data_IF_491696423943
#
_entry.id   IF_491696423943
#
_cell.length_a   1.000
_cell.length_b   1.000
_cell.length_c   1.000
_cell.angle_alpha   90.00
_cell.angle_beta   90.00
_cell.angle_gamma   90.00
#
_symmetry.space_group_name_H-M   'P 1'
#
loop_
_entity.id
_entity.type
_entity.pdbx_description
1 polymer ?
#
# COMPACT_ATOMS: atom_id res chain seq x y z
N UNK A 1 -9.46 14.89 -23.28
CA UNK A 1 -10.07 14.17 -21.64
C UNK A 1 -11.36 14.10 -21.81
N UNK A 2 -11.61 12.92 -20.81
CA UNK A 2 -12.92 12.81 -20.77
C UNK A 2 -12.97 13.69 -19.17
N UNK A 3 -14.30 14.38 -18.90
CA UNK A 3 -14.25 15.46 -18.10
C UNK A 3 -15.43 14.64 -17.25
N UNK A 4 -15.19 14.62 -15.84
CA UNK A 4 -16.11 14.04 -15.01
C UNK A 4 -16.38 15.35 -14.09
N UNK A 5 -18.47 15.26 -13.99
CA UNK A 5 -18.71 16.21 -12.50
C UNK A 5 -18.81 15.39 -11.56
N UNK A 6 -18.89 15.37 -10.47
CA UNK A 6 -19.07 14.83 -9.24
C UNK A 6 -20.00 16.07 -8.73
N UNK A 7 -21.24 15.60 -8.44
CA UNK A 7 -21.67 16.34 -7.27
C UNK A 7 -21.59 15.76 -5.65
N UNK A 8 -21.39 17.14 -4.52
CA UNK A 8 -21.59 16.39 -3.59
C UNK A 8 -22.21 17.69 -2.52
N UNK A 9 -22.51 16.78 -1.71
CA UNK A 9 -23.08 18.25 -0.56
C UNK A 9 -22.24 18.98 0.09
N UNK A 10 -20.61 18.79 0.33
CA UNK A 10 -19.88 19.16 0.79
C UNK A 10 -18.76 18.54 0.22
N UNK A 11 -17.60 19.50 0.14
CA UNK A 11 -16.29 18.96 -0.42
C UNK A 11 -15.17 19.43 1.21
N UNK A 12 -13.92 18.90 0.82
CA UNK A 12 -12.82 18.83 1.55
C UNK A 12 -11.67 18.11 1.06
N UNK A 13 -10.63 17.80 1.74
CA UNK A 13 -9.53 17.94 1.33
C UNK A 13 -9.68 16.24 0.88
N UNK A 14 -9.94 15.63 2.13
CA UNK A 14 -10.16 13.89 1.48
C UNK A 14 -11.13 13.59 0.31
N UNK A 15 -12.03 14.00 -0.10
CA UNK A 15 -12.94 13.94 -0.91
C UNK A 15 -12.14 14.33 -2.37
N UNK A 16 -11.16 15.26 -2.27
CA UNK A 16 -10.48 16.03 -3.27
C UNK A 16 -9.65 15.30 -3.82
N UNK A 17 -8.64 14.59 -2.69
CA UNK A 17 -7.78 13.65 -2.95
C UNK A 17 -8.10 12.24 -3.51
N UNK A 18 -9.49 11.91 -2.80
CA UNK A 18 -10.04 10.32 -3.12
C UNK A 18 -10.01 10.40 -4.77
N UNK A 19 -10.97 11.76 -5.51
CA UNK A 19 -10.99 11.84 -6.37
C UNK A 19 -10.38 12.13 -7.88
N UNK A 20 -9.30 12.96 -7.22
CA UNK A 20 -8.10 13.02 -8.47
C UNK A 20 -7.34 11.82 -8.39
N UNK A 21 -7.23 10.87 -7.09
CA UNK A 21 -6.19 9.92 -7.52
C UNK A 21 -7.35 8.40 -8.37
N UNK A 22 -8.62 8.59 -7.94
CA UNK A 22 -9.42 7.29 -8.73
C UNK A 22 -9.40 8.14 -10.55
N UNK A 23 -10.07 9.03 -10.47
CA UNK A 23 -10.31 9.68 -11.21
C UNK A 23 -9.03 10.30 -12.89
N UNK A 24 -8.30 11.37 -11.59
CA UNK A 24 -6.89 11.48 -12.85
C UNK A 24 -5.83 10.93 -12.42
N UNK A 25 -5.59 10.13 -11.73
CA UNK A 25 -4.45 9.27 -11.96
C UNK A 25 -4.88 7.90 -12.37
N UNK A 26 -5.73 7.45 -11.87
CA UNK A 26 -6.03 6.00 -12.43
C UNK A 26 -6.92 5.73 -13.61
N UNK A 27 -7.81 6.87 -13.93
CA UNK A 27 -8.73 6.82 -15.24
C UNK A 27 -8.33 7.85 -16.68
N UNK A 28 -7.10 8.70 -15.84
CA UNK A 28 -6.69 9.54 -16.71
C UNK A 28 -7.96 10.71 -16.90
N UNK A 29 -9.04 11.25 -16.32
CA UNK A 29 -10.17 12.13 -16.74
C UNK A 29 -9.81 13.50 -15.88
N UNK A 30 -10.20 14.47 -16.25
CA UNK A 30 -10.24 15.85 -15.22
C UNK A 30 -11.62 15.42 -14.56
N UNK A 31 -11.41 15.42 -13.13
CA UNK A 31 -12.61 15.73 -11.90
C UNK A 31 -12.96 17.27 -12.08
N UNK A 32 -13.69 17.44 -11.62
CA UNK A 32 -14.78 18.93 -11.72
C UNK A 32 -15.82 18.72 -9.99
N UNK A 33 -15.91 19.28 -8.84
CA UNK A 33 -16.85 18.60 -8.01
C UNK A 33 -17.62 20.25 -8.32
N UNK A 34 -19.15 19.74 -7.80
CA UNK A 34 -19.99 20.35 -7.61
C UNK A 34 -20.96 20.70 -6.18
N UNK A 35 -21.30 21.87 -6.06
CA UNK A 35 -22.65 21.58 -5.36
C UNK A 35 -23.77 22.09 -5.96
N UNK A 36 -24.12 22.87 -6.71
CA UNK A 36 -24.70 23.66 -7.84
C UNK A 36 -25.63 22.61 -8.51
N UNK A 37 -27.31 21.67 -7.86
CA UNK A 37 -27.84 20.99 -8.31
C UNK A 37 -28.07 21.12 -10.01
N UNK A 38 -28.43 22.46 -9.68
CA UNK A 38 -29.12 22.53 -11.65
C UNK A 38 -27.57 22.49 -12.66
N UNK A 39 -26.66 23.06 -11.99
CA UNK A 39 -25.34 22.46 -12.96
C UNK A 39 -25.43 21.18 -13.36
N UNK A 40 -25.21 20.55 -12.08
CA UNK A 40 -24.99 19.47 -12.12
C UNK A 40 -26.35 18.65 -13.06
N UNK A 41 -27.39 19.08 -12.96
CA UNK A 41 -28.00 17.80 -13.75
C UNK A 41 -28.23 18.62 -15.68
N UNK A 42 -28.34 20.33 -15.45
CA UNK A 42 -28.10 20.46 -16.92
C UNK A 42 -26.72 19.99 -17.67
N UNK A 43 -25.20 19.90 -16.85
CA UNK A 43 -24.48 19.30 -17.81
C UNK A 43 -24.35 18.31 -18.45
N UNK A 44 -23.91 18.29 -19.04
CA UNK A 44 -23.17 17.23 -20.26
C UNK A 44 -22.07 16.49 -20.03
N UNK A 45 -21.35 16.56 -19.03
CA UNK A 45 -20.09 16.09 -18.56
C UNK A 45 -20.70 14.73 -17.78
N UNK A 46 -19.56 13.84 -17.72
CA UNK A 46 -20.14 12.55 -17.10
C UNK A 46 -20.82 12.60 -15.55
N UNK A 47 -21.32 12.09 -15.22
CA UNK A 47 -22.05 12.93 -13.94
C UNK A 47 -22.44 11.72 -12.83
N UNK A 48 -21.40 12.36 -11.53
CA UNK A 48 -21.17 11.20 -10.75
C UNK A 48 -22.04 11.98 -9.35
N UNK A 49 -22.94 11.18 -8.77
CA UNK A 49 -23.84 11.71 -7.82
C UNK A 49 -22.97 10.88 -6.72
N UNK A 50 -22.00 12.20 -6.02
CA UNK A 50 -21.65 11.36 -4.29
C UNK A 50 -22.26 12.03 -3.38
N UNK A 51 -23.71 12.25 -2.86
CA UNK A 51 -24.22 12.16 -1.61
C UNK A 51 -25.56 11.13 -1.89
N UNK A 52 -26.25 11.57 -0.73
CA UNK A 52 -27.32 10.70 -0.37
C UNK A 52 -29.22 11.11 -0.89
N UNK A 53 -28.55 12.39 -1.88
CA UNK A 53 -29.90 12.57 -2.21
C UNK A 53 -29.88 11.51 -3.60
N UNK A 54 -31.45 11.86 -3.75
CA UNK A 54 -31.79 11.13 -5.26
C UNK A 54 -31.52 11.79 -6.46
N UNK A 55 -30.80 12.28 -7.40
CA UNK A 55 -30.50 13.24 -8.55
C UNK A 55 -29.94 12.16 -9.46
N UNK A 56 -30.44 12.42 -10.84
CA UNK A 56 -30.46 12.13 -12.04
C UNK A 56 -29.07 12.43 -12.09
N UNK A 57 -27.92 10.95 -12.79
CA UNK A 57 -26.82 10.81 -13.05
C UNK A 57 -26.52 9.52 -13.74
N UNK A 58 -25.19 9.60 -14.11
CA UNK A 58 -24.43 8.37 -14.75
C UNK A 58 -24.66 7.22 -13.85
N UNK A 59 -24.21 7.58 -12.82
CA UNK A 59 -23.83 6.96 -11.37
C UNK A 59 -24.10 7.57 -9.99
N UNK A 60 -24.45 6.56 -9.64
CA UNK A 60 -24.64 7.34 -8.07
C UNK A 60 -24.04 6.36 -7.01
N UNK A 61 -22.86 6.91 -6.24
CA UNK A 61 -22.40 6.46 -4.88
C UNK A 61 -22.84 7.07 -4.02
N UNK A 62 -23.11 6.31 -2.55
CA UNK A 62 -23.86 6.53 -1.66
C UNK A 62 -22.30 7.31 -0.98
N UNK A 63 -23.00 8.30 0.46
CA UNK A 63 -22.22 8.59 1.45
C UNK A 63 -22.60 8.37 2.22
N UNK A 64 -21.10 7.99 3.22
CA UNK A 64 -21.25 7.61 4.71
C UNK A 64 -20.84 8.44 6.01
N UNK A 65 -19.98 9.83 4.91
CA UNK A 65 -19.65 10.75 5.67
C UNK A 65 -18.10 10.89 6.01
N UNK A 66 -17.49 9.64 5.96
CA UNK A 66 -16.30 9.75 6.13
C UNK A 66 -15.22 11.02 5.47
N UNK A 67 -15.79 11.25 4.21
CA UNK A 67 -15.11 11.66 3.20
C UNK A 67 -15.03 13.20 3.90
N UNK A 68 -16.19 13.51 4.93
CA UNK A 68 -16.05 14.76 5.37
C UNK A 68 -16.16 15.01 6.53
N UNK A 69 -15.15 13.91 7.31
CA UNK A 69 -14.61 14.49 8.92
C UNK A 69 -13.23 15.22 8.96
N UNK A 70 -13.22 15.67 9.96
CA UNK A 70 -11.80 16.79 10.39
C UNK A 70 -10.90 15.53 11.06
N UNK A 71 -11.37 15.02 12.11
CA UNK A 71 -10.87 14.00 12.67
C UNK A 71 -10.53 12.34 12.40
N UNK A 72 -9.85 12.03 12.40
CA UNK A 72 -9.84 10.06 13.27
C UNK A 72 -10.42 9.35 13.86
N UNK A 73 -11.11 8.62 13.95
CA UNK A 73 -11.40 7.72 14.58
C UNK A 73 -11.64 5.86 14.53
N UNK A 74 -11.80 5.19 15.27
CA UNK A 74 -12.21 3.92 14.73
C UNK A 74 -13.29 3.87 14.08
N UNK A 75 -13.43 3.02 13.01
CA UNK A 75 -14.54 2.94 11.99
C UNK A 75 -15.04 0.95 12.26
N UNK A 76 -16.31 1.13 12.61
CA UNK A 76 -16.48 -0.33 12.25
C UNK A 76 -16.65 -0.99 10.79
N UNK A 77 -15.97 -1.85 10.69
CA UNK A 77 -15.95 -2.38 8.91
C UNK A 77 -16.86 -4.07 8.98
N UNK A 78 -17.41 -3.77 8.41
CA UNK A 78 -18.72 -4.57 7.92
C UNK A 78 -18.54 -5.10 6.22
N UNK A 79 -17.86 -6.64 6.46
CA UNK A 79 -17.50 -6.73 4.63
C UNK A 79 -18.92 -7.07 4.03
N UNK A 80 -19.03 -6.93 2.70
CA UNK A 80 -20.10 -7.27 1.63
C UNK A 80 -18.93 -8.16 0.58
N UNK A 81 -20.19 -8.18 -0.02
CA UNK A 81 -19.01 -8.46 -1.86
C UNK A 81 -20.00 -7.62 -2.55
N UNK A 82 -19.64 -7.32 -3.92
CA UNK A 82 -19.82 -6.68 -4.80
C UNK A 82 -18.76 -6.51 -5.85
N UNK A 83 -19.85 -7.39 -7.36
CA UNK A 83 -18.91 -7.68 -8.22
C UNK A 83 -17.84 -8.95 -8.16
N UNK A 84 -18.16 -9.63 -7.38
CA UNK A 84 -17.35 -10.78 -6.79
C UNK A 84 -15.84 -10.12 -6.30
N UNK A 85 -15.83 -9.11 -6.01
CA UNK A 85 -14.81 -8.45 -4.76
C UNK A 85 -15.54 -7.89 -3.78
N UNK A 86 -14.46 -8.07 -2.73
CA UNK A 86 -14.73 -7.30 -1.12
C UNK A 86 -15.29 -6.24 -1.14
N UNK A 87 -15.42 -5.57 -0.46
CA UNK A 87 -16.25 -4.43 0.03
C UNK A 87 -16.75 -4.16 0.87
N UNK A 88 -16.68 -2.79 1.54
CA UNK A 88 -17.06 -2.35 3.57
C UNK A 88 -17.84 -0.89 2.70
N UNK A 89 -18.26 -0.76 4.13
CA UNK A 89 -19.05 0.68 4.38
C UNK A 89 -20.24 0.66 3.68
N UNK A 90 -20.86 -0.39 3.54
CA UNK A 90 -22.16 -0.73 3.27
C UNK A 90 -23.12 0.40 2.98
N UNK A 91 -23.66 0.61 2.06
CA UNK A 91 -24.78 1.46 1.86
C UNK A 91 -25.96 0.92 1.20
N UNK A 92 -27.29 0.67 1.54
CA UNK A 92 -28.66 0.52 0.94
C UNK A 92 -28.84 1.47 -0.28
N UNK A 93 -29.65 1.65 -1.35
CA UNK A 93 -30.46 2.06 -2.00
C UNK A 93 -29.56 3.33 -3.11
N UNK A 94 -28.59 2.77 -3.40
CA UNK A 94 -27.92 2.81 -4.74
C UNK A 94 -27.60 2.17 -5.58
N UNK A 95 -26.88 2.64 -6.72
CA UNK A 95 -26.23 1.65 -7.71
C UNK A 95 -25.13 0.74 -7.42
N UNK A 96 -24.22 1.40 -6.86
CA UNK A 96 -22.93 0.82 -5.78
C UNK A 96 -23.52 0.44 -4.41
N UNK A 97 -23.49 -0.55 -3.53
CA UNK A 97 -24.26 -0.82 -2.69
C UNK A 97 -23.58 -0.43 -1.36
N UNK A 98 -22.45 0.38 -1.58
CA UNK A 98 -21.60 0.80 -0.85
C UNK A 98 -21.16 1.96 -0.83
N UNK A 99 -20.35 2.82 -0.32
CA UNK A 99 -19.44 4.40 -0.09
C UNK A 99 -17.80 3.95 -0.68
N UNK A 100 -18.00 4.09 -2.14
CA UNK A 100 -17.00 3.21 -2.67
C UNK A 100 -15.90 4.36 -2.36
N UNK A 101 -16.26 5.77 -2.07
CA UNK A 101 -14.59 6.69 -2.61
C UNK A 101 -14.49 6.73 -1.22
N UNK A 102 -15.05 6.60 -0.05
CA UNK A 102 -14.49 6.35 1.48
C UNK A 102 -13.92 4.99 1.43
N UNK A 103 -14.27 4.24 1.11
CA UNK A 103 -13.74 2.42 0.95
C UNK A 103 -12.39 2.89 0.48
N UNK A 104 -12.40 3.64 -1.03
CA UNK A 104 -11.28 3.27 -1.42
C UNK A 104 -10.00 4.88 -0.47
N UNK A 105 -10.37 5.62 -0.36
CA UNK A 105 -9.81 6.41 0.50
C UNK A 105 -8.96 6.09 1.92
N UNK A 106 -10.31 4.82 2.95
CA UNK A 106 -9.49 4.70 3.97
C UNK A 106 -8.34 3.34 3.63
N UNK A 107 -8.50 2.68 2.49
CA UNK A 107 -7.43 1.88 1.87
C UNK A 107 -6.07 2.29 1.37
N UNK A 108 -6.26 3.52 0.54
CA UNK A 108 -5.21 4.18 0.49
C UNK A 108 -4.82 5.14 1.02
N UNK A 109 -5.55 5.57 1.88
CA UNK A 109 -4.79 6.69 3.13
C UNK A 109 -3.72 6.07 3.96
N UNK A 110 -3.63 4.82 4.06
CA UNK A 110 -3.61 3.67 5.29
C UNK A 110 -4.80 4.09 6.15
N UNK A 111 -5.82 4.41 6.71
CA UNK A 111 -6.46 5.36 7.53
C UNK A 111 -6.04 4.56 9.05
N UNK A 112 -6.31 3.27 9.29
CA UNK A 112 -5.90 2.31 10.46
C UNK A 112 -4.79 2.61 10.82
N UNK A 113 -3.41 3.02 10.13
CA UNK A 113 -1.83 3.19 10.72
C UNK A 113 -1.92 4.55 11.20
N UNK A 114 -3.14 5.48 11.19
CA UNK A 114 -3.03 6.57 12.08
C UNK A 114 -3.96 6.59 13.60
N UNK A 115 -4.62 5.28 13.53
CA UNK A 115 -5.30 5.16 14.79
C UNK A 115 -4.07 4.53 15.96
N UNK A 116 -5.01 4.34 17.25
CA UNK A 116 -4.30 3.77 18.03
C UNK A 116 -3.59 2.09 17.59
N UNK A 117 -2.41 1.66 17.77
CA UNK A 117 -2.21 0.12 17.47
C UNK A 117 -1.30 -0.58 18.38
N UNK A 118 -1.10 -1.67 18.49
CA UNK A 118 -0.42 -2.10 19.19
C UNK A 118 0.48 -3.17 17.92
N UNK A 119 1.92 -2.45 17.88
CA UNK A 119 3.49 -2.28 17.36
C UNK A 119 3.51 -3.55 17.19
N UNK A 120 4.12 -4.04 15.92
CA UNK A 120 5.28 -5.28 16.60
C UNK A 120 6.31 -4.88 16.37
N UNK A 121 7.43 -5.80 16.86
CA UNK A 121 8.76 -5.69 17.17
C UNK A 121 9.38 -4.34 16.44
N UNK A 122 9.21 -4.28 15.12
CA UNK A 122 9.75 -3.09 14.76
C UNK A 122 8.89 -1.48 15.03
N UNK A 123 8.45 -1.38 15.88
CA UNK A 123 7.42 -0.33 16.29
C UNK A 123 6.67 -0.11 15.00
N UNK A 124 6.25 -0.33 14.01
CA UNK A 124 5.19 -0.87 12.91
C UNK A 124 3.98 -1.26 12.85
N UNK A 125 2.93 -0.38 11.68
CA UNK A 125 1.46 -1.16 12.38
C UNK A 125 1.76 -3.06 11.28
N UNK A 126 1.21 -3.86 12.17
CA UNK A 126 1.05 -5.29 12.08
C UNK A 126 0.15 -5.28 11.37
N UNK A 127 0.34 -5.84 9.38
CA UNK A 127 -0.44 -6.29 8.47
C UNK A 127 -1.77 -7.34 8.93
N UNK A 128 -1.50 -8.11 9.98
CA UNK A 128 -2.71 -8.51 10.68
C UNK A 128 -3.71 -8.07 10.92
N UNK A 129 -3.78 -6.88 11.82
CA UNK A 129 -4.73 -5.82 12.41
C UNK A 129 -5.30 -4.97 11.38
N UNK A 130 -4.98 -5.31 10.04
CA UNK A 130 -5.62 -4.38 8.96
C UNK A 130 -7.01 -4.90 8.48
N UNK A 131 -7.77 -4.24 8.22
CA UNK A 131 -8.84 -4.38 7.34
C UNK A 131 -8.60 -5.18 6.08
N UNK A 132 -7.58 -5.12 5.26
CA UNK A 132 -7.24 -6.18 4.05
C UNK A 132 -7.19 -7.36 4.89
N UNK A 133 -6.10 -7.28 5.65
CA UNK A 133 -5.94 -8.73 6.00
C UNK A 133 -7.11 -9.81 7.01
N UNK A 134 -7.79 -9.08 7.85
CA UNK A 134 -9.39 -9.31 8.34
C UNK A 134 -10.58 -9.71 7.21
N UNK A 135 -10.53 -9.02 5.93
CA UNK A 135 -11.26 -9.26 4.85
C UNK A 135 -10.53 -9.96 3.72
N UNK A 136 -9.60 -10.76 4.44
CA UNK A 136 -8.57 -11.75 3.43
C UNK A 136 -8.22 -11.43 1.85
N UNK A 137 -8.56 -10.11 1.69
CA UNK A 137 -7.75 -9.51 0.73
C UNK A 137 -6.95 -8.77 0.10
N UNK A 138 -6.00 -8.74 1.29
CA UNK A 138 -4.86 -8.31 1.13
C UNK A 138 -3.52 -8.67 -0.20
N UNK A 139 -3.90 -9.67 -0.39
CA UNK A 139 -3.22 -10.04 -2.27
C UNK A 139 -3.75 -9.22 -3.38
N UNK A 140 -5.15 -8.54 -3.43
CA UNK A 140 -5.77 -8.17 -4.19
C UNK A 140 -5.13 -6.53 -3.99
N UNK A 141 -5.10 -6.04 -5.24
CA UNK A 141 -5.64 -4.69 -5.90
C UNK A 141 -6.80 -3.99 -6.04
N UNK A 142 -7.36 -3.93 -4.47
CA UNK A 142 -8.70 -4.38 -4.68
C UNK A 142 -9.37 -2.81 -4.68
N UNK A 143 -8.83 -1.71 -5.25
CA UNK A 143 -9.29 -0.23 -5.47
C UNK A 143 -9.00 -0.47 -6.94
N UNK A 144 -7.60 -0.59 -7.54
CA UNK A 144 -8.03 -0.87 -9.19
C UNK A 144 -9.02 -1.87 -9.32
N UNK A 145 -9.16 -2.77 -8.69
CA UNK A 145 -10.13 -3.70 -9.60
C UNK A 145 -11.87 -3.31 -9.20
N UNK A 146 -12.11 -2.50 -8.03
CA UNK A 146 -13.24 -1.67 -8.06
C UNK A 146 -12.99 -0.66 -9.54
N UNK A 147 -11.98 0.13 -9.64
CA UNK A 147 -11.94 1.22 -10.92
C UNK A 147 -11.89 0.36 -12.31
N UNK A 148 -11.85 -0.25 -12.33
CA UNK A 148 -11.98 -1.02 -13.45
C UNK A 148 -13.46 -1.92 -13.55
N UNK A 149 -14.32 -1.56 -12.60
CA UNK A 149 -16.11 -1.79 -12.60
C UNK A 149 -16.75 -0.57 -13.06
N UNK A 150 -15.63 0.45 -12.12
CA UNK A 150 -16.49 1.95 -12.39
C UNK A 150 -16.10 2.32 -13.92
N UNK A 151 -14.90 2.07 -14.25
CA UNK A 151 -14.75 2.44 -15.91
C UNK A 151 -15.79 1.89 -16.89
N UNK A 152 -16.17 0.76 -16.50
CA UNK A 152 -17.00 -0.08 -16.94
C UNK A 152 -18.24 0.23 -16.88
N UNK A 153 -18.98 0.91 -15.69
CA UNK A 153 -20.35 1.72 -15.62
C UNK A 153 -20.47 2.93 -16.09
N UNK A 154 -19.30 3.93 -16.46
CA UNK A 154 -19.51 4.70 -17.01
C UNK A 154 -18.50 5.14 -18.52
N UNK A 155 -18.40 4.01 -19.00
CA UNK A 155 -18.33 3.21 -20.36
C UNK A 155 -17.02 4.30 -20.90
N UNK A 156 -16.08 4.87 -19.70
CA UNK A 156 -14.45 5.02 -19.63
C UNK A 156 -13.39 3.92 -19.98
N UNK A 157 -12.28 4.03 -20.69
CA UNK A 157 -11.65 3.29 -21.08
C UNK A 157 -10.61 3.21 -20.07
N UNK A 158 -10.52 2.24 -19.36
CA UNK A 158 -9.08 1.70 -17.74
C UNK A 158 -7.71 1.91 -18.53
N UNK A 159 -6.92 2.81 -18.99
CA UNK A 159 -5.68 2.69 -19.47
C UNK A 159 -5.28 2.37 -18.24
N UNK A 160 -4.73 0.84 -17.44
CA UNK A 160 -4.13 0.86 -16.61
C UNK A 160 -2.57 1.58 -16.56
N UNK A 161 -2.50 2.37 -15.44
CA UNK A 161 -1.44 3.33 -15.13
C UNK A 161 0.00 2.94 -16.01
N UNK A 162 0.18 3.62 -16.43
CA UNK A 162 1.92 3.38 -17.16
C UNK A 162 2.58 2.17 -16.94
N UNK A 163 3.15 1.69 -18.28
CA UNK A 163 3.82 -0.36 -18.17
C UNK A 163 4.34 -0.23 -16.82
N UNK A 164 3.43 -1.29 -16.37
CA UNK A 164 4.07 -1.74 -15.09
C UNK A 164 5.91 -2.10 -15.16
N UNK A 165 6.48 -0.99 -13.85
CA UNK A 165 7.58 -1.57 -13.72
C UNK A 165 8.26 -1.39 -12.34
N UNK A 166 8.81 -2.73 -12.44
CA UNK A 166 9.63 -3.83 -11.26
C UNK A 166 10.82 -3.12 -10.63
N UNK A 167 11.03 -2.35 -10.10
CA UNK A 167 12.29 -1.77 -9.49
C UNK A 167 12.87 -2.71 -7.94
N UNK A 168 13.44 -3.24 -8.37
CA UNK A 168 13.71 -3.85 -6.82
C UNK A 168 14.75 -2.97 -5.99
N UNK A 169 14.06 -3.00 -4.42
CA UNK A 169 14.83 -2.22 -4.00
C UNK A 169 15.60 -3.22 -2.78
N UNK A 170 16.72 -2.99 -2.47
CA UNK A 170 17.26 -3.80 -1.03
C UNK A 170 17.90 -2.89 0.49
N UNK A 171 17.14 -2.98 1.43
CA UNK A 171 17.89 -2.74 2.51
C UNK A 171 19.14 -3.70 3.15
N UNK A 172 20.25 -3.00 2.86
CA UNK A 172 20.92 -4.04 3.34
C UNK A 172 21.51 -3.39 4.87
N UNK A 173 20.65 -3.84 5.82
CA UNK A 173 21.11 -3.83 7.41
C UNK A 173 22.61 -4.23 7.80
N UNK A 174 22.87 -5.43 7.28
CA UNK A 174 24.28 -6.00 7.72
C UNK A 174 24.73 -6.83 6.72
N UNK A 175 25.55 -6.38 5.92
CA UNK A 175 26.69 -6.78 4.35
C UNK A 175 26.99 -8.39 4.43
N UNK A 176 27.51 -8.05 5.93
CA UNK A 176 28.84 -9.72 6.14
C UNK A 176 27.78 -10.25 7.24
N UNK A 177 28.78 -11.45 7.53
CA UNK A 177 28.11 -12.37 9.10
C UNK A 177 29.53 -11.99 10.31
N UNK A 178 30.48 -12.10 9.51
CA UNK A 178 31.68 -11.81 10.16
C UNK A 178 33.33 -11.06 9.55
N UNK A 179 32.80 -10.98 7.88
CA UNK A 179 33.76 -10.05 7.28
C UNK A 179 33.80 -8.75 7.57
N UNK A 180 34.43 -7.88 7.80
CA UNK A 180 34.42 -6.24 7.93
C UNK A 180 34.07 -6.28 9.51
N UNK A 181 33.51 -6.91 10.26
CA UNK A 181 33.35 -6.88 11.49
C UNK A 181 34.53 -6.70 12.47
N UNK A 182 34.82 -6.05 13.79
CA UNK A 182 36.14 -5.95 14.44
C UNK A 182 36.59 -7.18 14.83
N UNK A 183 37.44 -7.20 15.57
CA UNK A 183 38.19 -8.42 16.38
C UNK A 183 37.28 -8.91 17.30
N UNK A 184 37.02 -7.45 18.05
CA UNK A 184 36.15 -8.04 19.53
C UNK A 184 34.95 -8.66 19.50
N UNK A 185 33.63 -8.47 18.16
CA UNK A 185 32.77 -8.71 17.88
C UNK A 185 32.77 -10.13 17.53
N UNK A 186 33.70 -10.91 16.35
CA UNK A 186 34.22 -11.91 15.82
C UNK A 186 34.27 -12.91 17.36
N UNK A 187 35.42 -12.81 18.13
CA UNK A 187 36.01 -13.19 19.30
C UNK A 187 34.36 -13.21 19.91
N UNK A 188 33.72 -12.50 20.61
CA UNK A 188 32.68 -12.34 21.05
C UNK A 188 31.52 -13.62 20.78
N UNK A 189 31.41 -13.00 19.59
CA UNK A 189 30.18 -14.18 18.64
C UNK A 189 31.05 -15.41 18.76
N UNK A 190 32.12 -16.26 18.65
CA UNK A 190 32.79 -16.97 18.96
C UNK A 190 32.51 -17.59 19.96
N UNK A 191 33.24 -17.64 21.28
CA UNK A 191 32.56 -17.60 22.21
C UNK A 191 30.98 -17.89 22.61
N UNK A 192 30.48 -16.87 22.41
CA UNK A 192 28.59 -16.98 22.37
C UNK A 192 28.13 -18.63 21.85
N UNK A 193 28.39 -18.64 20.65
CA UNK A 193 28.23 -19.57 19.33
C UNK A 193 28.56 -21.12 20.19
N UNK A 194 30.19 -20.90 21.11
CA UNK A 194 30.65 -21.90 21.35
C UNK A 194 29.71 -22.48 22.45
N UNK A 195 29.52 -21.66 23.51
CA UNK A 195 28.87 -21.59 24.83
C UNK A 195 27.75 -22.43 24.46
N UNK A 196 26.72 -22.16 23.33
CA UNK A 196 25.79 -22.54 22.90
C UNK A 196 25.44 -23.94 22.10
N UNK A 197 26.87 -24.54 22.04
CA UNK A 197 27.13 -25.63 21.20
C UNK A 197 26.88 -25.95 19.96
N UNK A 198 27.10 -24.59 19.45
CA UNK A 198 26.96 -24.32 18.25
C UNK A 198 28.18 -24.14 17.04
N UNK A 199 28.60 -25.44 17.03
CA UNK A 199 29.69 -25.69 16.43
C UNK A 199 29.95 -25.74 14.53
N UNK A 200 28.62 -25.52 13.63
CA UNK A 200 28.62 -25.25 12.70
C UNK A 200 28.63 -23.83 12.63
N UNK A 201 28.44 -22.75 13.21
CA UNK A 201 28.71 -21.94 13.25
C UNK A 201 30.32 -21.09 13.52
N UNK A 202 30.54 -21.86 14.39
CA UNK A 202 31.86 -21.65 14.80
C UNK A 202 32.90 -22.01 13.77
N UNK A 203 32.74 -23.06 13.24
CA UNK A 203 33.44 -23.91 12.17
C UNK A 203 33.33 -22.71 11.17
N UNK A 204 32.16 -22.69 10.03
CA UNK A 204 32.06 -21.34 9.39
C UNK A 204 32.78 -20.21 9.85
N UNK A 205 32.82 -19.76 10.81
CA UNK A 205 33.21 -18.35 11.16
C UNK A 205 34.91 -18.43 10.89
N UNK A 206 35.45 -19.65 11.57
CA UNK A 206 36.67 -19.67 11.38
C UNK A 206 37.45 -19.55 9.83
N UNK A 207 36.12 -20.76 9.22
CA UNK A 207 36.74 -20.58 7.57
C UNK A 207 36.68 -19.24 6.88
N UNK A 208 35.36 -19.00 6.97
CA UNK A 208 35.57 -17.79 6.47
C UNK A 208 36.53 -16.73 6.83
N UNK A 209 36.76 -16.84 7.92
CA UNK A 209 37.90 -15.62 9.00
C UNK A 209 39.42 -15.85 8.04
N UNK A 210 39.65 -17.16 8.25
CA UNK A 210 41.10 -17.80 7.66
C UNK A 210 41.31 -18.75 7.26
N UNK A 211 40.71 -19.15 6.06
CA UNK A 211 40.45 -20.29 4.92
C UNK A 211 40.09 -19.46 3.26
N UNK A 212 39.26 -18.36 3.74
CA UNK A 212 38.77 -17.78 2.10
C UNK A 212 37.36 -18.36 2.09
N UNK A 213 36.85 -18.54 2.82
CA UNK A 213 35.26 -19.39 2.46
C UNK A 213 34.52 -18.00 2.40
N UNK A 214 33.66 -18.01 1.68
CA UNK A 214 32.24 -16.71 1.41
C UNK A 214 31.77 -16.58 3.05
N UNK A 215 31.63 -15.19 3.42
CA UNK A 215 30.72 -15.12 4.04
C UNK A 215 29.31 -15.48 3.96
N UNK A 216 28.51 -16.18 4.66
CA UNK A 216 27.10 -16.73 4.43
C UNK A 216 26.02 -15.32 4.28
N UNK A 217 26.34 -13.95 4.42
CA UNK A 217 25.55 -13.28 4.03
C UNK A 217 25.79 -12.26 2.90
N UNK A 218 27.26 -12.43 2.49
CA UNK A 218 27.30 -12.34 1.42
C UNK A 218 26.67 -12.88 0.44
N UNK A 219 25.79 -12.19 -0.39
CA UNK A 219 24.21 -12.45 -1.52
C UNK A 219 24.94 -11.57 -2.51
N UNK A 220 25.68 -10.99 -2.76
CA UNK A 220 25.72 -10.04 -4.02
C UNK A 220 26.15 -10.83 -5.42
N UNK A 221 26.98 -11.77 -5.40
CA UNK A 221 26.92 -12.31 -6.92
C UNK A 221 25.90 -12.97 -7.30
N UNK A 222 24.71 -13.36 -6.51
CA UNK A 222 23.94 -14.08 -6.53
C UNK A 222 22.85 -13.09 -6.36
N UNK A 223 22.52 -11.80 -6.10
CA UNK A 223 21.53 -11.22 -6.69
C UNK A 223 22.40 -10.30 -8.01
N UNK A 224 23.21 -10.12 -8.19
CA UNK A 224 24.06 -9.43 -9.70
C UNK A 224 23.26 -10.64 -10.73
N UNK A 225 23.86 -11.74 -10.47
CA UNK A 225 23.23 -13.11 -11.57
C UNK A 225 21.43 -12.82 -11.87
N UNK A 226 20.85 -12.58 -10.61
CA UNK A 226 19.64 -12.60 -11.07
C UNK A 226 19.29 -11.30 -11.72
N UNK A 227 19.92 -9.96 -11.44
CA UNK A 227 19.81 -9.17 -11.84
C UNK A 227 19.94 -8.42 -13.06
N UNK A 228 20.87 -9.40 -14.07
CA UNK A 228 21.60 -9.61 -15.26
C UNK A 228 20.21 -10.90 -16.11
N UNK A 229 20.14 -11.66 -15.48
CA UNK A 229 19.23 -12.66 -16.21
C UNK A 229 17.39 -12.02 -16.51
N UNK A 230 17.06 -11.10 -15.42
CA UNK A 230 15.95 -10.48 -15.59
C UNK A 230 16.26 -9.15 -16.28
N UNK A 231 17.21 -8.53 -16.37
CA UNK A 231 17.77 -6.88 -16.89
C UNK A 231 17.10 -6.14 -16.08
N UNK A 232 17.71 -6.22 -14.67
CA UNK A 232 17.03 -5.40 -13.38
C UNK A 232 17.73 -4.48 -12.95
N UNK A 233 17.60 -3.43 -12.78
CA UNK A 233 18.61 -2.11 -12.38
C UNK A 233 17.88 -1.69 -10.89
N UNK A 234 18.62 -2.52 -9.89
CA UNK A 234 18.00 -2.43 -8.52
C UNK A 234 18.84 -1.47 -7.48
N UNK A 235 18.07 -0.76 -6.42
CA UNK A 235 18.74 0.32 -5.51
C UNK A 235 18.97 -0.28 -4.78
N UNK A 236 20.24 -0.47 -4.13
CA UNK A 236 20.78 -0.60 -2.44
C UNK A 236 20.73 0.32 -1.76
N UNK A 237 19.50 0.23 -0.43
CA UNK A 237 19.94 0.98 0.51
C UNK A 237 21.25 0.45 1.88
N UNK A 238 22.56 0.92 1.58
CA UNK A 238 23.33 0.42 2.60
C UNK A 238 23.10 0.78 4.29
N UNK A 239 23.19 0.10 5.78
CA UNK A 239 23.56 0.83 6.69
C UNK A 239 24.63 0.87 7.00
N UNK A 240 24.86 2.36 7.32
CA UNK A 240 26.46 2.59 7.45
C UNK A 240 26.25 3.54 8.68
N UNK A 241 25.54 3.46 9.81
CA UNK A 241 25.51 4.29 10.67
C UNK A 241 26.12 3.21 11.69
N UNK A 242 26.18 3.65 12.57
CA UNK A 242 26.72 2.75 13.97
C UNK A 242 25.62 2.67 14.29
N UNK A 243 25.42 1.33 14.92
CA UNK A 243 24.57 0.15 15.59
C UNK A 243 23.83 1.39 17.11
N UNK A 244 22.41 0.59 16.87
CA UNK A 244 21.40 1.14 17.65
C UNK A 244 20.78 0.01 18.26
N UNK A 245 19.61 0.28 18.60
CA UNK A 245 18.97 -0.65 19.32
C UNK A 245 17.75 -1.74 18.11
N UNK A 246 17.98 -1.17 17.29
CA UNK A 246 17.71 -2.07 15.78
C UNK A 246 18.38 -2.08 14.67
N UNK A 247 19.59 -1.47 15.06
CA UNK A 247 20.47 -1.44 13.95
C UNK A 247 21.53 -2.04 14.24
N UNK A 248 22.10 -3.27 14.03
CA UNK A 248 23.12 -4.08 14.75
C UNK A 248 24.31 -4.14 14.15
N UNK A 249 24.45 -3.29 13.05
CA UNK A 249 25.76 -3.21 12.26
C UNK A 249 26.98 -2.81 12.99
#
# INVERSE_FOLDING_TARGET
MKEILVYSNKTGPRLEYILNQIFQNHLGCKVEITRDELYFVSSQKKRINYSNKKLESDLHIPCNGLLFEQDISEKEINFLMWEKLPAFFGMPHADIPFDLLASAFYLISRYEEYLPFEPDIFERFPHHQSGAYQGSFLHLPLVDLWMVQIAGMLNIEFHAASQYHFLPTYDIDIAYSYLGKGIRRNIGGFMRDLMKGKWKQCRQRLAVLWAGQKDPYDAYDSLDEMHEVYQLKPIYFLLLSQGGPLDKN
#
